data_IF_123030812849
#
_entry.id   IF_123030812849
#
_cell.length_a   1.000
_cell.length_b   1.000
_cell.length_c   1.000
_cell.angle_alpha   90.00
_cell.angle_beta   90.00
_cell.angle_gamma   90.00
#
_symmetry.space_group_name_H-M   'P 1'
#
loop_
_entity.id
_entity.type
_entity.pdbx_description
1 polymer ?
#
# COMPACT_ATOMS: atom_id res chain seq x y z
N UNK A 1 -55.21 -36.67 -38.20
CA UNK A 1 -54.04 -36.78 -36.63
C UNK A 1 -53.05 -35.71 -37.57
N UNK A 2 -52.70 -34.54 -37.95
CA UNK A 2 -51.51 -33.49 -37.81
C UNK A 2 -51.54 -33.01 -37.20
N UNK A 3 -52.58 -31.84 -36.22
CA UNK A 3 -52.32 -30.84 -35.41
C UNK A 3 -51.35 -31.26 -33.99
N UNK A 4 -51.24 -32.07 -33.58
CA UNK A 4 -50.74 -32.77 -32.73
C UNK A 4 -49.03 -32.52 -32.57
N UNK A 5 -48.65 -32.86 -33.73
CA UNK A 5 -47.32 -32.81 -34.58
C UNK A 5 -46.81 -31.28 -34.50
N UNK A 6 -47.53 -30.75 -34.92
CA UNK A 6 -47.34 -28.86 -34.92
C UNK A 6 -47.49 -28.15 -33.95
N UNK A 7 -48.05 -28.86 -32.71
CA UNK A 7 -47.85 -28.33 -31.31
C UNK A 7 -46.99 -27.98 -30.94
N UNK A 8 -46.47 -29.66 -30.60
CA UNK A 8 -45.03 -30.01 -30.07
C UNK A 8 -43.91 -29.39 -30.81
N UNK A 9 -43.71 -28.87 -32.09
CA UNK A 9 -42.85 -28.49 -32.63
C UNK A 9 -43.06 -27.29 -32.05
N UNK A 10 -43.75 -26.48 -32.41
CA UNK A 10 -44.27 -24.63 -31.55
C UNK A 10 -43.68 -24.90 -29.90
N UNK A 11 -44.13 -25.83 -29.11
CA UNK A 11 -43.65 -26.02 -27.81
C UNK A 11 -41.82 -26.44 -27.81
N UNK A 12 -41.20 -26.97 -28.41
CA UNK A 12 -40.17 -26.97 -29.11
C UNK A 12 -39.24 -26.00 -29.12
N UNK A 13 -39.51 -25.16 -30.16
CA UNK A 13 -39.35 -23.91 -30.61
C UNK A 13 -38.99 -22.76 -29.88
N UNK A 14 -40.21 -22.46 -29.05
CA UNK A 14 -40.38 -21.73 -27.71
C UNK A 14 -39.37 -22.40 -26.73
N UNK A 15 -39.23 -23.40 -26.14
CA UNK A 15 -38.51 -23.91 -24.86
C UNK A 15 -36.51 -23.84 -25.96
N UNK A 16 -36.83 -23.59 -26.80
CA UNK A 16 -35.06 -23.66 -27.71
C UNK A 16 -34.71 -22.09 -27.64
N UNK A 17 -35.41 -21.70 -27.76
CA UNK A 17 -35.39 -19.73 -27.81
C UNK A 17 -35.28 -19.50 -26.17
N UNK A 18 -35.80 -19.94 -25.02
CA UNK A 18 -35.79 -19.81 -23.63
C UNK A 18 -34.44 -20.80 -23.22
N UNK A 19 -33.99 -21.79 -23.53
CA UNK A 19 -32.82 -22.16 -23.62
C UNK A 19 -31.08 -21.02 -23.72
N UNK A 20 -31.75 -20.92 -25.03
CA UNK A 20 -31.02 -19.67 -25.85
C UNK A 20 -30.56 -18.73 -24.80
N UNK A 21 -31.63 -18.09 -24.27
CA UNK A 21 -31.71 -16.68 -23.58
C UNK A 21 -31.72 -16.64 -22.50
N UNK A 22 -31.07 -18.33 -21.87
CA UNK A 22 -30.75 -18.75 -21.02
C UNK A 22 -28.91 -18.78 -20.82
N UNK A 23 -28.56 -18.64 -22.13
CA UNK A 23 -26.86 -18.86 -22.97
C UNK A 23 -26.60 -18.07 -22.68
N UNK A 24 -27.48 -16.71 -23.35
CA UNK A 24 -27.02 -15.50 -23.61
C UNK A 24 -26.42 -14.81 -21.87
N UNK A 25 -27.66 -15.09 -21.16
CA UNK A 25 -27.54 -14.28 -19.52
C UNK A 25 -26.52 -15.14 -19.00
N UNK A 26 -26.55 -16.19 -19.46
CA UNK A 26 -25.23 -16.87 -18.66
C UNK A 26 -23.52 -16.36 -19.39
N UNK A 27 -23.34 -16.23 -20.47
CA UNK A 27 -22.17 -15.49 -21.05
C UNK A 27 -22.23 -14.38 -20.32
N UNK A 28 -23.13 -13.26 -20.83
CA UNK A 28 -23.19 -12.10 -20.08
C UNK A 28 -22.39 -12.28 -18.86
N UNK A 29 -23.44 -12.78 -18.01
CA UNK A 29 -22.78 -12.59 -16.06
C UNK A 29 -21.81 -13.26 -16.33
N UNK A 30 -20.73 -14.30 -16.94
CA UNK A 30 -19.91 -15.10 -17.37
C UNK A 30 -18.66 -14.00 -17.97
N UNK A 31 -19.31 -13.21 -19.21
CA UNK A 31 -17.85 -12.36 -19.61
C UNK A 31 -18.13 -11.07 -18.36
N UNK A 32 -19.26 -10.53 -17.91
CA UNK A 32 -18.83 -9.61 -16.60
C UNK A 32 -17.82 -9.84 -15.65
N UNK A 33 -18.34 -11.08 -14.97
CA UNK A 33 -17.32 -11.41 -14.04
C UNK A 33 -16.33 -12.27 -14.35
N UNK A 34 -15.70 -12.28 -15.57
CA UNK A 34 -14.47 -12.59 -16.39
C UNK A 34 -13.57 -11.34 -16.33
N UNK A 35 -14.51 -10.14 -16.90
CA UNK A 35 -14.35 -8.83 -17.11
C UNK A 35 -13.98 -8.19 -15.25
N UNK A 36 -14.35 -8.25 -14.73
CA UNK A 36 -14.36 -7.63 -12.91
C UNK A 36 -13.17 -8.19 -12.65
N UNK A 37 -12.74 -9.39 -12.59
CA UNK A 37 -12.16 -10.84 -12.34
C UNK A 37 -11.24 -9.99 -13.15
N UNK A 38 -10.56 -9.93 -14.53
CA UNK A 38 -9.48 -9.29 -15.54
C UNK A 38 -9.13 -7.77 -14.73
N UNK A 39 -10.06 -6.88 -15.00
CA UNK A 39 -9.56 -6.10 -14.67
C UNK A 39 -9.26 -5.71 -13.18
N UNK A 40 -9.75 -6.20 -12.22
CA UNK A 40 -9.47 -6.22 -11.03
C UNK A 40 -8.15 -6.95 -10.76
N UNK A 41 -7.60 -8.20 -11.50
CA UNK A 41 -6.56 -8.97 -11.37
C UNK A 41 -5.25 -8.13 -11.90
N UNK A 42 -5.27 -7.20 -13.25
CA UNK A 42 -4.30 -6.37 -13.88
C UNK A 42 -4.32 -5.39 -13.36
N UNK A 43 -5.13 -4.70 -12.53
CA UNK A 43 -5.34 -3.05 -12.71
C UNK A 43 -4.88 -2.72 -10.78
N UNK A 44 -4.50 -3.91 -10.13
CA UNK A 44 -4.33 -4.01 -8.66
C UNK A 44 -2.88 -3.02 -8.72
N UNK A 45 -3.18 -1.79 -8.96
CA UNK A 45 -2.19 -0.74 -8.17
C UNK A 45 -1.99 -0.61 -6.81
N UNK A 46 -0.95 0.08 -5.93
CA UNK A 46 -1.08 0.42 -5.06
C UNK A 46 -2.10 1.13 -4.15
N UNK A 47 -2.19 0.57 -3.08
CA UNK A 47 -2.73 1.20 -2.30
C UNK A 47 -3.78 2.41 -1.84
N UNK A 48 -2.12 3.28 -1.89
CA UNK A 48 -2.12 4.59 -1.99
C UNK A 48 -0.87 4.87 -2.90
N UNK A 49 -0.96 6.26 -3.08
CA UNK A 49 0.39 7.03 -3.96
C UNK A 49 1.10 7.54 -3.16
N UNK A 50 2.34 8.00 -3.30
CA UNK A 50 3.47 7.87 -2.58
C UNK A 50 2.72 9.50 -2.05
N UNK A 51 3.09 9.15 -0.30
CA UNK A 51 4.82 8.33 0.40
C UNK A 51 3.91 7.04 0.66
N UNK A 52 2.91 6.93 0.31
CA UNK A 52 2.00 5.88 1.26
C UNK A 52 2.15 6.03 2.84
N UNK A 53 1.93 4.61 3.58
CA UNK A 53 2.12 4.28 4.68
C UNK A 53 2.80 3.17 4.86
N UNK A 54 4.06 3.18 6.15
CA UNK A 54 4.60 1.83 6.74
C UNK A 54 3.86 1.27 7.38
N UNK A 55 3.08 0.02 7.38
CA UNK A 55 3.13 -1.05 8.16
C UNK A 55 3.59 -1.84 8.43
N UNK A 56 3.87 -2.75 9.33
CA UNK A 56 4.28 -3.41 9.72
C UNK A 56 3.22 -5.02 10.24
N UNK A 57 3.83 -5.97 9.62
CA UNK A 57 3.33 -7.32 9.22
C UNK A 57 4.06 -8.64 9.30
N UNK A 58 3.23 -9.27 10.65
CA UNK A 58 4.33 -10.38 11.60
C UNK A 58 3.67 -11.76 10.36
N UNK A 59 4.50 -12.29 9.84
CA UNK A 59 4.20 -13.78 8.99
C UNK A 59 4.94 -14.91 9.28
N UNK A 60 3.72 -15.53 10.03
CA UNK A 60 4.18 -16.63 11.04
C UNK A 60 4.06 -17.95 9.49
N UNK A 61 5.36 -19.05 10.42
CA UNK A 61 4.99 -20.54 9.44
C UNK A 61 4.04 -21.32 9.46
N UNK A 62 3.09 -20.92 9.89
CA UNK A 62 1.66 -21.54 10.24
C UNK A 62 0.52 -20.85 8.65
N UNK A 63 1.33 -19.88 8.71
CA UNK A 63 0.10 -19.17 7.69
C UNK A 63 0.44 -19.95 6.06
N UNK A 64 -0.64 -19.97 5.90
CA UNK A 64 -0.73 -19.98 4.26
C UNK A 64 -0.62 -19.03 3.39
N UNK A 65 -0.22 -19.19 2.36
CA UNK A 65 0.10 -18.24 1.20
C UNK A 65 -1.38 -17.49 1.46
N UNK A 66 -2.38 -18.03 0.82
CA UNK A 66 -3.63 -17.22 1.05
C UNK A 66 -4.10 -16.19 2.82
N UNK A 67 -3.63 -17.37 3.56
CA UNK A 67 -3.37 -16.52 4.85
C UNK A 67 -3.04 -15.11 4.92
N UNK A 68 -1.69 -15.31 4.41
CA UNK A 68 -0.85 -14.17 3.99
C UNK A 68 -1.30 -13.21 3.19
N UNK A 69 -2.04 -13.59 2.73
CA UNK A 69 -2.59 -12.61 1.51
C UNK A 69 -4.16 -11.69 2.21
N UNK A 70 -4.83 -12.60 3.21
CA UNK A 70 -5.58 -12.13 3.74
C UNK A 70 -4.98 -11.19 4.93
N UNK A 71 -3.98 -10.94 5.57
CA UNK A 71 -3.25 -10.36 6.56
C UNK A 71 -3.21 -9.15 6.17
N UNK A 72 -2.21 -9.06 4.94
CA UNK A 72 -1.82 -7.84 3.70
C UNK A 72 -3.26 -6.95 3.77
N UNK A 73 -4.42 -7.68 3.32
CA UNK A 73 -5.23 -7.01 3.16
C UNK A 73 -5.93 -6.65 4.56
N UNK A 74 -5.78 -7.29 5.40
CA UNK A 74 -6.75 -6.58 6.43
C UNK A 74 -5.62 -5.47 7.26
N UNK A 75 -4.28 -5.61 7.41
CA UNK A 75 -3.71 -4.31 7.26
C UNK A 75 -3.62 -3.01 6.29
N UNK A 76 -4.32 -3.12 5.28
CA UNK A 76 -4.23 -2.35 4.46
C UNK A 76 -3.28 -1.99 3.42
N UNK A 77 -2.44 -2.98 2.88
CA UNK A 77 -1.22 -2.90 2.18
C UNK A 77 -1.43 -4.06 0.52
N UNK A 78 -2.74 -4.41 1.03
CA UNK A 78 -3.84 -4.94 -0.64
C UNK A 78 -4.66 -4.96 -0.64
N UNK A 79 -5.06 -4.64 -1.94
CA UNK A 79 -6.71 -4.62 -2.11
C UNK A 79 -7.56 -5.75 -2.14
N UNK A 80 -6.84 -6.76 -2.54
CA UNK A 80 -8.00 -8.38 -2.47
C UNK A 80 -6.94 -9.20 -2.23
N UNK A 81 -7.16 -9.82 -1.38
CA UNK A 81 -6.43 -11.14 -0.92
C UNK A 81 -6.35 -12.44 -1.53
N UNK A 82 -7.57 -12.47 -2.63
CA UNK A 82 -7.94 -13.62 -3.30
C UNK A 82 -6.20 -13.57 -4.91
N UNK A 83 -6.76 -12.05 -5.05
CA UNK A 83 -5.85 -12.00 -6.58
C UNK A 83 -4.37 -11.75 -5.72
N UNK A 84 -4.48 -11.23 -4.56
CA UNK A 84 -2.95 -11.36 -3.96
C UNK A 84 -1.93 -13.21 -4.35
N UNK A 85 -3.29 -13.66 -3.72
CA UNK A 85 -3.24 -15.60 -3.95
C UNK A 85 -2.70 -15.96 -5.55
N UNK A 86 -3.42 -15.28 -5.73
CA UNK A 86 -3.41 -15.64 -7.77
C UNK A 86 -2.45 -15.19 -8.23
N UNK A 87 -1.94 -14.09 -7.69
CA UNK A 87 -0.41 -13.50 -8.36
C UNK A 87 0.62 -14.47 -7.78
N UNK A 88 0.65 -14.34 -6.36
CA UNK A 88 1.27 -15.02 -5.74
C UNK A 88 1.59 -16.41 -6.26
N UNK A 89 1.01 -17.35 -6.39
CA UNK A 89 0.87 -18.95 -7.24
C UNK A 89 1.30 -18.89 -8.62
N UNK A 90 1.03 -17.61 -9.19
CA UNK A 90 1.49 -17.85 -10.95
C UNK A 90 2.72 -17.54 -10.96
N UNK A 91 3.61 -16.65 -9.66
CA UNK A 91 4.60 -16.04 -9.99
C UNK A 91 6.08 -16.94 -9.73
N UNK A 92 6.90 -16.56 -9.80
CA UNK A 92 8.57 -17.31 -9.09
C UNK A 92 8.40 -16.96 -7.82
N UNK A 93 7.37 -16.46 -7.04
CA UNK A 93 7.49 -16.65 -5.73
C UNK A 93 6.92 -17.37 -5.05
N UNK A 94 6.21 -18.29 -5.81
CA UNK A 94 5.33 -19.48 -4.93
C UNK A 94 6.08 -19.99 -4.00
N UNK A 95 5.84 -20.53 -2.81
CA UNK A 95 6.05 -21.01 -1.74
C UNK A 95 7.38 -20.88 -1.54
N UNK A 96 8.16 -19.44 -1.62
CA UNK A 96 9.48 -18.73 -1.40
C UNK A 96 9.00 -17.51 -0.35
N UNK A 97 7.72 -17.39 -0.05
CA UNK A 97 7.85 -16.67 0.75
C UNK A 97 8.38 -16.88 2.13
N UNK A 98 9.36 -15.97 2.61
CA UNK A 98 9.89 -16.41 4.23
C UNK A 98 9.19 -15.73 5.37
N UNK A 99 9.31 -16.80 6.65
CA UNK A 99 8.73 -16.15 7.99
C UNK A 99 9.36 -14.84 8.21
N UNK A 100 8.68 -14.12 8.99
CA UNK A 100 9.11 -12.90 9.57
C UNK A 100 8.50 -11.15 9.76
N UNK A 101 9.19 -10.73 10.41
CA UNK A 101 8.55 -9.38 10.49
C UNK A 101 8.75 -8.43 9.60
N UNK A 102 7.81 -7.53 8.61
CA UNK A 102 8.18 -7.11 7.32
C UNK A 102 7.47 -5.48 7.54
N UNK A 103 8.37 -4.70 7.65
CA UNK A 103 7.90 -3.23 7.25
C UNK A 103 7.63 -2.94 5.46
N UNK A 104 6.13 -2.89 5.59
CA UNK A 104 5.51 -2.96 4.33
C UNK A 104 4.91 -1.65 3.64
N UNK A 105 4.82 -0.92 2.73
CA UNK A 105 4.38 0.46 2.30
C UNK A 105 3.47 0.13 1.59
N UNK A 106 2.09 0.88 2.31
CA UNK A 106 0.78 0.92 1.11
C UNK A 106 1.25 1.18 -0.24
N UNK A 107 2.11 2.38 -0.98
CA UNK A 107 2.43 2.90 -1.92
C UNK A 107 2.95 1.50 -2.80
N UNK A 108 3.74 0.63 -2.23
CA UNK A 108 3.74 -0.82 -2.98
C UNK A 108 3.38 -1.93 -3.79
N UNK A 109 3.75 -2.34 -4.66
CA UNK A 109 2.31 -3.11 -5.49
C UNK A 109 2.63 -4.51 -4.67
N UNK A 110 1.59 -5.35 -5.03
CA UNK A 110 1.53 -6.66 -4.09
C UNK A 110 2.43 -7.55 -4.88
N UNK A 111 3.34 -7.20 -6.03
CA UNK A 111 4.76 -8.07 -6.51
C UNK A 111 5.49 -7.32 -5.41
N UNK A 112 6.03 -6.53 -5.95
CA UNK A 112 7.09 -5.56 -5.23
C UNK A 112 6.95 -5.89 -3.25
N UNK A 113 6.16 -6.77 -2.79
CA UNK A 113 5.71 -6.84 -1.75
C UNK A 113 6.24 -8.32 -1.23
N UNK A 114 5.63 -9.10 -2.81
CA UNK A 114 6.43 -10.58 -2.35
C UNK A 114 7.51 -10.69 -2.98
N UNK A 115 8.49 -9.90 -3.89
CA UNK A 115 10.06 -9.95 -3.89
C UNK A 115 10.66 -9.41 -2.56
N UNK A 116 10.07 -8.47 -1.53
CA UNK A 116 10.66 -8.42 -0.36
C UNK A 116 10.50 -9.24 0.40
N UNK A 117 9.21 -9.94 0.89
CA UNK A 117 8.98 -10.99 1.61
C UNK A 117 9.72 -12.61 1.01
N UNK A 118 10.61 -12.60 0.10
CA UNK A 118 10.82 -13.72 -0.68
C UNK A 118 11.86 -13.33 -0.36
N UNK A 119 12.77 -12.36 -0.52
CA UNK A 119 13.88 -12.03 -0.87
C UNK A 119 14.57 -11.66 1.10
N UNK A 120 14.08 -10.70 1.68
CA UNK A 120 14.38 -10.51 2.91
C UNK A 120 13.63 -11.81 4.06
N UNK A 121 14.90 -12.15 4.76
CA UNK A 121 14.30 -13.29 6.20
C UNK A 121 15.63 -13.31 6.97
N UNK A 122 16.08 -11.87 7.17
CA UNK A 122 16.66 -12.03 8.30
C UNK A 122 16.31 -10.98 9.54
N UNK A 123 15.90 -12.11 10.27
CA UNK A 123 15.73 -11.63 12.29
C UNK A 123 15.81 -10.30 12.06
N UNK A 124 14.51 -9.55 12.55
CA UNK A 124 14.56 -8.36 13.13
C UNK A 124 13.82 -8.26 14.73
N UNK A 125 14.79 -8.75 15.39
CA UNK A 125 14.80 -9.13 16.83
C UNK A 125 15.08 -7.42 17.38
N UNK A 126 14.52 -6.73 17.11
CA UNK A 126 15.00 -5.16 18.19
C UNK A 126 13.88 -4.12 17.28
N UNK A 127 13.06 -3.49 18.69
CA UNK A 127 13.52 -3.61 20.13
C UNK A 127 12.15 -2.78 20.85
N UNK A 128 11.44 -3.60 21.65
CA UNK A 128 10.96 -2.97 22.16
C UNK A 128 11.35 -1.89 23.67
N UNK A 129 11.30 -0.80 23.40
CA UNK A 129 12.14 -0.09 24.61
C UNK A 129 10.91 1.25 25.04
N UNK A 130 9.48 0.76 25.79
CA UNK A 130 8.85 2.40 26.41
C UNK A 130 10.11 2.40 27.64
N UNK A 131 10.48 3.62 27.73
CA UNK A 131 11.01 4.52 28.86
C UNK A 131 10.44 5.74 29.34
N UNK A 132 9.37 5.73 29.85
CA UNK A 132 9.05 7.10 30.08
C UNK A 132 10.37 7.56 31.35
N UNK A 133 10.60 8.54 31.15
CA UNK A 133 11.31 9.61 32.42
C UNK A 133 11.29 10.64 32.56
N UNK A 134 10.62 11.31 33.57
CA UNK A 134 10.25 12.83 33.87
C UNK A 134 12.09 12.74 34.41
N UNK A 135 12.66 14.28 34.20
CA UNK A 135 13.84 15.09 34.81
C UNK A 135 13.07 16.05 35.46
N UNK A 136 12.55 16.11 36.85
CA UNK A 136 12.51 17.25 37.11
C UNK A 136 13.45 16.64 38.77
N UNK A 137 14.22 17.83 39.03
CA UNK A 137 15.30 18.32 40.43
C UNK A 137 16.50 18.26 39.61
N UNK A 138 17.56 19.38 40.33
CA UNK A 138 17.29 20.24 41.56
C UNK A 138 18.81 21.02 41.42
N UNK A 139 18.97 22.31 41.33
CA UNK A 139 20.26 23.13 42.06
C UNK A 139 20.16 24.12 41.65
N UNK A 140 19.80 25.00 43.07
CA UNK A 140 20.03 26.05 43.24
C UNK A 140 20.96 26.96 44.15
N UNK A 141 20.83 27.85 44.16
CA UNK A 141 22.01 28.96 44.69
C UNK A 141 22.72 29.96 44.05
N UNK A 142 23.02 31.07 43.67
CA UNK A 142 22.24 32.19 44.59
C UNK A 142 23.51 33.40 45.01
N UNK A 143 23.20 34.84 43.99
CA UNK A 143 22.91 36.23 44.26
C UNK A 143 24.38 36.84 44.22
N UNK A 144 24.08 37.92 43.24
CA UNK A 144 24.91 39.39 43.90
C UNK A 144 26.86 39.85 43.75
N UNK A 145 27.17 40.43 43.87
CA UNK A 145 27.03 41.52 43.17
C UNK A 145 28.09 42.42 42.24
N UNK A 146 28.16 43.49 41.69
CA UNK A 146 28.41 44.57 41.37
C UNK A 146 30.43 44.85 41.09
N UNK A 147 30.80 45.75 40.02
CA UNK A 147 31.65 46.68 39.72
C UNK A 147 31.20 47.15 38.67
N UNK A 148 31.48 48.27 38.62
CA UNK A 148 31.36 49.85 37.33
C UNK A 148 32.43 50.14 36.72
N UNK A 149 32.28 50.67 35.60
CA UNK A 149 33.73 50.86 34.74
C UNK A 149 32.64 51.92 33.35
N UNK A 150 33.10 53.13 32.86
CA UNK A 150 32.44 53.62 31.74
C UNK A 150 33.29 54.06 30.70
N UNK A 151 33.20 54.30 29.56
CA UNK A 151 33.89 55.51 28.83
C UNK A 151 33.29 55.13 27.17
N UNK A 152 32.41 55.57 26.83
CA UNK A 152 32.36 56.90 26.28
C UNK A 152 32.85 56.88 24.34
N UNK A 153 32.18 57.45 23.53
CA UNK A 153 32.19 57.95 22.28
C UNK A 153 33.51 57.96 21.22
N UNK A 154 32.95 57.23 19.94
CA UNK A 154 34.06 57.58 18.99
C UNK A 154 33.23 57.23 17.53
N UNK A 155 32.43 57.68 16.95
CA UNK A 155 31.71 57.72 15.52
C UNK A 155 33.23 58.11 14.37
N UNK A 156 32.65 57.35 12.83
CA UNK A 156 33.00 58.14 11.57
C UNK A 156 33.62 57.10 11.09
N UNK A 157 32.81 56.75 9.85
CA UNK A 157 33.77 56.13 8.54
C UNK A 157 32.28 55.08 7.51
N UNK A 158 32.03 56.12 6.76
CA UNK A 158 31.18 55.85 4.97
C UNK A 158 32.42 54.52 4.88
N UNK A 159 31.59 53.66 4.12
CA UNK A 159 31.81 53.67 2.00
C UNK A 159 31.24 52.60 1.63
N UNK A 160 30.63 53.31 0.95
CA UNK A 160 29.34 52.35 -0.27
C UNK A 160 30.38 51.14 -1.21
N UNK A 161 29.95 50.24 -1.29
CA UNK A 161 29.72 49.88 -2.86
C UNK A 161 28.62 48.79 -3.04
N UNK A 162 27.88 49.55 -4.25
CA UNK A 162 27.10 48.67 -5.30
C UNK A 162 27.46 47.56 -6.20
N UNK A 163 27.07 46.97 -5.98
CA UNK A 163 26.63 46.14 -7.32
C UNK A 163 25.63 45.05 -7.71
N UNK A 164 24.71 46.06 -8.39
CA UNK A 164 23.64 45.44 -9.26
C UNK A 164 24.49 44.30 -10.82
N UNK A 165 24.18 43.27 -10.57
CA UNK A 165 24.01 42.69 -12.04
C UNK A 165 23.00 41.82 -11.94
N UNK A 166 21.48 42.00 -13.24
CA UNK A 166 20.78 40.98 -13.88
C UNK A 166 21.17 40.36 -14.95
N UNK A 167 20.59 39.20 -15.52
CA UNK A 167 20.29 38.64 -16.92
C UNK A 167 20.45 37.48 -16.67
N UNK A 168 19.13 36.63 -17.32
CA UNK A 168 17.95 36.69 -18.36
C UNK A 168 18.49 36.56 -19.59
N UNK A 169 18.65 35.69 -20.42
CA UNK A 169 18.90 35.49 -21.62
C UNK A 169 18.42 34.17 -21.45
N UNK A 170 17.48 32.94 -22.32
CA UNK A 170 17.36 33.95 -23.70
C UNK A 170 16.00 32.30 -23.79
#
# INVERSE_FOLDING_TARGET
>A
MKLNKLVLKFVSISFSILVMLLVVIGLIKLGSFCYDFGYRVFTEGPVEEKPGTDVTVDVTGDLSEYQIGKLLKKEGLIRDANLFYVQLRMSAYHGKLKTGTYTLNTSMTAKDMMVVMAAESEESTESTESTEQRTDLDSSDGTSSDDTGADDAGEEGQNTDENEQAGAVE
#
